data_IF_018895536284
#
_entry.id   IF_018895536284
#
_cell.length_a   1.000
_cell.length_b   1.000
_cell.length_c   1.000
_cell.angle_alpha   90.00
_cell.angle_beta   90.00
_cell.angle_gamma   90.00
#
_symmetry.space_group_name_H-M   'P 1'
#
loop_
_entity.id
_entity.type
_entity.pdbx_description
1 polymer ?
#
# COMPACT_ATOMS: atom_id res chain seq x y z
N UNK A 1 30.72 -10.49 11.38
CA UNK A 1 29.93 -11.07 10.66
C UNK A 1 28.99 -9.61 10.10
N UNK A 2 29.40 -9.03 9.11
CA UNK A 2 28.45 -7.96 8.50
C UNK A 2 26.88 -8.79 8.50
N UNK A 3 25.85 -8.44 9.32
CA UNK A 3 24.78 -9.04 9.41
C UNK A 3 23.97 -8.34 8.40
N UNK A 4 23.44 -9.83 7.59
CA UNK A 4 22.13 -9.38 6.77
C UNK A 4 21.15 -9.01 7.37
N UNK A 5 20.98 -7.48 7.20
CA UNK A 5 19.66 -7.19 6.90
C UNK A 5 18.83 -7.30 6.04
N UNK A 6 17.90 -8.35 6.33
CA UNK A 6 16.75 -8.50 5.16
C UNK A 6 16.30 -7.38 4.83
N UNK A 7 16.00 -6.87 3.60
CA UNK A 7 15.20 -5.46 2.91
C UNK A 7 13.64 -5.83 3.84
N UNK A 8 13.67 -5.29 4.89
CA UNK A 8 11.88 -5.11 5.46
C UNK A 8 11.09 -4.34 4.58
N UNK A 9 12.04 -3.62 3.68
CA UNK A 9 11.12 -2.54 2.86
C UNK A 9 11.04 -3.03 1.45
N UNK A 10 9.20 -2.90 0.94
CA UNK A 10 9.02 -3.56 -0.52
C UNK A 10 8.22 -2.23 -0.83
N UNK A 11 7.38 -2.13 -2.49
CA UNK A 11 6.52 -1.49 -2.83
C UNK A 11 5.90 -2.54 -3.77
N UNK A 12 4.58 -1.65 -3.29
CA UNK A 12 3.24 -2.50 -4.46
C UNK A 12 2.68 -1.21 -4.85
N UNK A 13 2.85 -1.00 -6.54
CA UNK A 13 1.78 -0.71 -7.47
C UNK A 13 0.37 -0.59 -6.93
N UNK A 14 -0.55 0.61 -6.86
CA UNK A 14 -1.64 0.40 -6.23
C UNK A 14 -2.56 0.61 -7.44
N UNK A 15 -2.53 -0.85 -8.25
CA UNK A 15 -3.11 -1.60 -9.11
C UNK A 15 -4.14 -2.58 -9.26
N UNK A 16 -5.46 -2.80 -9.65
CA UNK A 16 -6.10 -4.04 -9.42
C UNK A 16 -5.89 -5.26 -10.29
N UNK A 17 -4.36 -5.43 -10.72
CA UNK A 17 -3.69 -7.04 -11.50
C UNK A 17 -2.84 -7.23 -10.40
N UNK A 18 -2.50 -6.12 -9.89
CA UNK A 18 -1.55 -6.80 -8.57
C UNK A 18 -2.03 -7.76 -7.60
N UNK A 19 -1.72 -9.01 -7.77
CA UNK A 19 -1.99 -10.19 -6.89
C UNK A 19 -2.05 -10.46 -5.26
N UNK A 20 -1.23 -9.22 -4.94
CA UNK A 20 -1.32 -9.02 -2.91
C UNK A 20 -2.22 -7.71 -3.40
N UNK A 21 -3.05 -7.34 -4.05
CA UNK A 21 -3.55 -5.55 -4.09
C UNK A 21 -4.90 -6.74 -4.12
N UNK A 22 -6.89 -5.98 -3.64
CA UNK A 22 -7.63 -5.93 -3.94
C UNK A 22 -8.01 -4.57 -4.27
N UNK A 23 -8.30 -4.06 -5.85
CA UNK A 23 -9.10 -2.98 -5.30
C UNK A 23 -10.74 -2.93 -5.36
N UNK A 24 -11.43 -1.70 -4.81
CA UNK A 24 -12.74 -1.77 -4.17
C UNK A 24 -13.08 -0.46 -4.67
N UNK A 25 -14.49 0.24 -5.11
CA UNK A 25 -15.16 1.80 -5.10
C UNK A 25 -16.59 1.10 -4.66
N UNK A 26 -16.65 2.08 -3.70
CA UNK A 26 -17.92 1.64 -3.07
C UNK A 26 -18.21 2.92 -2.24
N UNK A 27 -19.06 3.61 -2.48
CA UNK A 27 -19.54 5.11 -1.72
C UNK A 27 -18.54 6.08 -2.10
N UNK A 28 -18.27 6.21 -3.09
CA UNK A 28 -17.19 7.37 -3.67
C UNK A 28 -16.06 7.60 -3.26
N UNK A 29 -15.33 6.22 -2.62
CA UNK A 29 -14.37 5.98 -2.04
C UNK A 29 -13.61 4.73 -2.69
N UNK A 30 -12.51 4.96 -3.11
CA UNK A 30 -11.41 3.50 -3.73
C UNK A 30 -10.61 3.19 -2.41
N UNK A 31 -10.98 1.66 -1.94
CA UNK A 31 -10.13 1.53 -1.04
C UNK A 31 -8.85 0.21 -2.23
N UNK A 32 -7.96 0.16 -1.19
CA UNK A 32 -6.89 -0.76 -1.81
C UNK A 32 -6.69 -1.34 -0.75
N UNK A 33 -7.17 -2.98 -0.81
CA UNK A 33 -6.28 -3.88 0.65
C UNK A 33 -5.48 -4.58 -0.37
N UNK A 34 -4.18 -4.81 0.69
CA UNK A 34 -2.77 -4.75 0.73
C UNK A 34 -2.45 -5.93 1.16
N UNK A 35 -2.36 -7.20 1.00
CA UNK A 35 -1.50 -8.37 1.78
C UNK A 35 -0.25 -8.37 1.48
N UNK A 36 0.73 -8.47 2.91
CA UNK A 36 2.19 -8.80 3.29
C UNK A 36 2.35 -9.73 4.45
N UNK A 37 3.58 -10.11 4.20
CA UNK A 37 3.51 -10.96 4.78
C UNK A 37 4.80 -10.65 6.33
N UNK A 38 4.55 -9.48 6.42
CA UNK A 38 5.21 -8.84 7.77
C UNK A 38 5.05 -9.23 8.96
N UNK A 39 3.80 -9.81 9.26
CA UNK A 39 3.36 -10.03 10.59
C UNK A 39 3.37 -9.28 11.48
N UNK A 40 3.45 -9.41 12.83
CA UNK A 40 3.53 -8.46 13.78
C UNK A 40 4.40 -7.13 14.16
N UNK A 41 5.37 -7.05 12.65
CA UNK A 41 6.09 -6.06 12.62
C UNK A 41 5.84 -4.69 12.80
N UNK A 42 6.27 -3.62 13.12
CA UNK A 42 5.83 -2.46 13.26
C UNK A 42 6.16 -2.03 11.79
N UNK A 43 4.70 -1.12 10.95
CA UNK A 43 4.75 -1.11 9.52
C UNK A 43 4.98 0.58 9.57
N UNK A 44 5.86 1.35 8.78
CA UNK A 44 5.82 2.72 8.51
C UNK A 44 5.12 2.26 6.94
N UNK A 45 3.97 2.84 6.30
CA UNK A 45 3.25 2.60 5.26
C UNK A 45 2.92 4.37 4.59
N UNK A 46 3.19 4.39 3.28
CA UNK A 46 3.15 5.85 2.31
C UNK A 46 2.88 5.46 1.26
N UNK A 47 2.20 6.45 0.68
CA UNK A 47 1.75 6.27 -0.29
C UNK A 47 2.46 7.22 -1.19
N UNK A 48 2.73 6.93 -2.45
CA UNK A 48 3.20 8.01 -3.47
C UNK A 48 2.66 8.41 -4.84
N UNK A 49 2.63 9.19 -5.64
CA UNK A 49 2.06 9.34 -6.83
C UNK A 49 3.28 8.73 -7.99
N UNK A 50 2.74 8.42 -9.11
CA UNK A 50 3.69 7.89 -9.74
C UNK A 50 4.44 8.69 -10.83
N UNK A 51 3.63 10.12 -11.02
CA UNK A 51 4.03 10.69 -11.86
C UNK A 51 4.95 11.72 -11.42
N UNK A 52 4.98 12.36 -10.03
CA UNK A 52 5.92 13.49 -9.73
C UNK A 52 6.92 13.11 -8.38
N UNK A 53 6.73 11.56 -8.18
CA UNK A 53 7.66 11.02 -6.74
C UNK A 53 6.87 11.70 -5.60
N UNK A 54 5.97 12.42 -5.19
CA UNK A 54 5.40 13.26 -4.25
C UNK A 54 4.80 12.23 -3.17
N UNK A 55 5.25 12.14 -2.27
CA UNK A 55 4.13 11.59 -0.96
C UNK A 55 2.75 12.31 -0.94
N UNK A 56 2.09 11.16 -0.56
CA UNK A 56 0.53 11.82 -0.57
C UNK A 56 -0.40 10.93 0.40
N UNK A 57 -1.30 11.76 1.32
CA UNK A 57 -1.57 11.30 2.86
C UNK A 57 -3.00 10.68 2.01
N UNK A 58 -2.89 9.56 2.43
CA UNK A 58 -4.22 8.29 1.87
C UNK A 58 -4.24 8.13 3.51
N UNK A 59 -5.61 7.59 3.68
CA UNK A 59 -6.38 6.88 4.99
C UNK A 59 -5.72 5.69 4.92
N UNK A 60 -4.96 4.79 6.11
CA UNK A 60 -3.96 4.33 6.39
C UNK A 60 -4.65 3.19 7.51
N UNK A 61 -5.28 2.04 7.29
CA UNK A 61 -5.90 1.25 8.23
C UNK A 61 -5.13 0.03 8.63
N UNK A 62 -4.74 -0.78 9.37
CA UNK A 62 -4.00 -1.82 9.41
C UNK A 62 -5.36 -2.90 9.96
N UNK A 63 -6.28 -4.14 8.99
CA UNK A 63 -7.02 -4.42 8.84
C UNK A 63 -6.81 -5.94 9.87
N UNK A 64 -5.54 -6.66 9.65
CA UNK A 64 -4.94 -7.52 10.05
C UNK A 64 -3.75 -7.98 10.05
N UNK A 65 -3.16 -8.97 10.82
CA UNK A 65 -1.69 -9.54 10.87
C UNK A 65 -0.80 -9.62 9.41
N UNK A 66 -1.30 -9.45 8.07
CA UNK A 66 -0.67 -9.15 7.29
C UNK A 66 -1.52 -8.56 6.58
N UNK A 67 -2.51 -7.74 6.48
CA UNK A 67 -3.65 -6.37 5.74
C UNK A 67 -3.68 -5.75 6.05
N UNK A 68 -3.46 -4.59 4.84
CA UNK A 68 -3.80 -3.29 5.11
C UNK A 68 -4.95 -2.87 4.54
N UNK A 69 -5.53 -1.34 4.40
CA UNK A 69 -6.10 -0.63 3.98
C UNK A 69 -5.35 0.32 3.69
N UNK A 70 -5.67 1.15 2.48
CA UNK A 70 -5.24 2.31 1.94
C UNK A 70 -6.69 2.54 1.05
N UNK A 71 -7.19 3.84 1.90
CA UNK A 71 -8.28 4.78 1.45
C UNK A 71 -8.29 6.26 0.88
N UNK A 72 -8.80 6.44 0.03
CA UNK A 72 -9.46 8.22 -0.57
C UNK A 72 -10.68 8.34 -1.03
N UNK A 73 -10.98 9.34 -0.73
CA UNK A 73 -12.18 10.00 -1.80
C UNK A 73 -12.12 9.86 -3.54
N UNK A 74 -13.11 9.36 -3.93
CA UNK A 74 -12.95 9.34 -5.19
C UNK A 74 -12.56 8.21 -5.71
N UNK A 75 -12.95 7.94 -7.68
CA UNK A 75 -12.37 7.03 -7.88
C UNK A 75 -10.59 6.74 -8.18
N UNK A 76 -9.97 5.75 -8.15
CA UNK A 76 -8.27 5.81 -8.65
C UNK A 76 -8.21 5.08 -9.44
N UNK A 77 -7.82 5.46 -10.84
CA UNK A 77 -7.12 4.63 -12.19
C UNK A 77 -5.76 3.62 -11.48
N UNK A 78 -5.28 2.42 -12.11
CA UNK A 78 -4.42 1.74 -12.14
C UNK A 78 -3.09 3.43 -12.73
N UNK A 79 -2.02 2.52 -12.16
CA UNK A 79 -1.19 3.05 -12.39
C UNK A 79 -0.53 4.65 -12.27
N UNK A 80 -1.41 4.90 -10.98
CA UNK A 80 -1.49 6.40 -10.92
C UNK A 80 0.03 6.63 -9.18
N UNK A 81 -0.17 5.66 -8.32
CA UNK A 81 -0.19 5.22 -7.06
C UNK A 81 0.44 4.30 -6.81
N UNK A 82 1.62 4.42 -6.01
CA UNK A 82 2.63 3.03 -5.36
C UNK A 82 2.66 3.25 -4.26
N UNK A 83 2.36 2.02 -3.02
CA UNK A 83 2.83 2.09 -1.74
C UNK A 83 4.13 1.41 -1.15
N UNK A 84 4.78 1.85 -0.13
CA UNK A 84 5.91 1.67 0.22
C UNK A 84 5.84 1.18 1.82
N UNK A 85 6.10 -0.11 2.08
CA UNK A 85 5.84 -0.28 3.42
C UNK A 85 7.31 -0.94 3.85
N UNK A 86 7.63 -0.53 5.05
CA UNK A 86 8.80 -0.75 5.53
C UNK A 86 8.59 -0.85 7.01
#
# INVERSE_FOLDING_TARGET
VKGWQPLLSFNVDLDSTIGSVSRAVAGGRTTFTITHNLNTLDLIVQVFRLSDGRGINWRIDRTGVNTIEASRAGTVADGLFRILIK
#
